data_IF_385355364468
#
_entry.id   IF_385355364468
#
_cell.length_a   1.000
_cell.length_b   1.000
_cell.length_c   1.000
_cell.angle_alpha   90.00
_cell.angle_beta   90.00
_cell.angle_gamma   90.00
#
_symmetry.space_group_name_H-M   'P 1'
#
loop_
_entity.id
_entity.type
_entity.pdbx_description
1 polymer ?
#
# COMPACT_ATOMS: atom_id res chain seq x y z
N UNK A 1 -18.17 -13.26 -2.54
CA UNK A 1 -18.15 -14.42 -2.91
C UNK A 1 -16.65 -14.08 -3.48
N UNK A 2 -16.12 -15.85 -3.62
CA UNK A 2 -14.35 -15.59 -3.83
C UNK A 2 -15.01 -15.37 -5.45
N UNK A 3 -14.08 -14.34 -5.69
CA UNK A 3 -14.30 -13.83 -7.59
C UNK A 3 -12.62 -14.38 -7.82
N UNK A 4 -12.97 -14.90 -8.67
CA UNK A 4 -12.07 -15.79 -9.56
C UNK A 4 -10.75 -15.36 -10.33
N UNK A 5 -9.98 -15.28 -9.39
CA UNK A 5 -8.75 -14.88 -9.76
C UNK A 5 -7.52 -14.85 -10.89
N UNK A 6 -7.47 -13.82 -11.77
CA UNK A 6 -6.59 -14.18 -13.04
C UNK A 6 -5.65 -15.20 -12.91
N UNK A 7 -4.78 -16.10 -13.51
CA UNK A 7 -4.31 -16.93 -14.01
C UNK A 7 -3.11 -16.68 -14.40
N UNK A 8 -1.81 -16.79 -12.81
CA UNK A 8 -0.81 -16.16 -13.69
C UNK A 8 -0.03 -15.96 -14.36
N UNK A 9 0.70 -17.14 -15.39
CA UNK A 9 1.10 -17.11 -16.27
C UNK A 9 0.24 -16.94 -17.37
N UNK A 10 -0.91 -16.50 -17.62
CA UNK A 10 -1.99 -15.94 -18.90
C UNK A 10 -2.77 -14.66 -18.11
N UNK A 11 -2.33 -14.41 -17.45
CA UNK A 11 -3.00 -12.87 -17.40
C UNK A 11 -2.98 -11.80 -18.72
N UNK A 12 -3.38 -11.04 -19.17
CA UNK A 12 -3.17 -10.06 -20.06
C UNK A 12 -2.72 -8.91 -18.99
N UNK A 13 -1.39 -8.28 -19.16
CA UNK A 13 -1.14 -7.00 -18.81
C UNK A 13 -1.85 -6.02 -18.48
N UNK A 14 -2.62 -5.52 -19.46
CA UNK A 14 -3.80 -4.52 -19.29
C UNK A 14 -4.93 -4.64 -18.05
N UNK A 15 -4.56 -5.78 -17.22
CA UNK A 15 -5.69 -5.79 -15.97
C UNK A 15 -4.71 -6.06 -15.08
N UNK A 16 -3.27 -5.98 -14.81
CA UNK A 16 -2.44 -6.06 -13.94
C UNK A 16 -2.27 -4.57 -13.52
N UNK A 17 -1.87 -4.17 -11.92
CA UNK A 17 -1.65 -3.41 -11.38
C UNK A 17 -0.21 -3.82 -10.29
N UNK A 18 1.13 -3.10 -10.79
CA UNK A 18 1.82 -3.71 -10.24
C UNK A 18 2.21 -1.96 -8.99
N UNK A 19 2.06 -2.20 -7.29
CA UNK A 19 2.66 -1.39 -6.66
C UNK A 19 3.36 -2.14 -5.53
N UNK A 20 3.92 -0.90 -4.52
CA UNK A 20 4.37 -1.13 -3.50
C UNK A 20 3.62 0.06 -2.73
N UNK A 21 3.73 -0.60 -1.19
CA UNK A 21 3.64 0.67 -0.16
C UNK A 21 5.10 1.32 0.80
N UNK A 22 4.84 2.57 0.69
CA UNK A 22 5.80 3.43 0.89
C UNK A 22 5.42 4.08 2.15
N UNK A 23 6.10 3.83 3.52
CA UNK A 23 5.76 4.43 4.94
C UNK A 23 6.97 4.45 5.75
N UNK A 24 6.64 5.43 6.82
CA UNK A 24 7.74 5.09 7.82
C UNK A 24 7.51 3.94 9.00
N UNK A 25 8.46 4.21 9.93
CA UNK A 25 7.76 2.90 10.91
C UNK A 25 7.10 3.00 11.14
N UNK A 26 6.17 2.06 12.20
CA UNK A 26 5.28 2.68 12.57
C UNK A 26 3.93 3.02 11.94
N UNK A 27 3.80 3.59 10.79
CA UNK A 27 2.24 3.79 10.10
C UNK A 27 1.84 2.96 9.82
N UNK A 28 1.96 1.60 10.11
CA UNK A 28 0.87 0.77 10.04
C UNK A 28 0.87 -0.13 8.43
N UNK A 29 1.84 0.15 7.75
CA UNK A 29 2.15 -0.84 6.62
C UNK A 29 1.50 -2.22 6.05
N UNK A 30 2.17 -3.30 7.05
CA UNK A 30 1.59 -4.79 7.51
C UNK A 30 0.25 -4.22 7.86
N UNK A 31 -0.15 -3.80 8.73
CA UNK A 31 -1.92 -3.90 8.92
C UNK A 31 -2.61 -3.39 8.02
N UNK A 32 -2.40 -2.31 7.00
CA UNK A 32 -2.84 -2.01 5.86
C UNK A 32 -2.55 -2.94 4.74
N UNK A 33 -1.78 -4.09 4.76
CA UNK A 33 -1.42 -5.09 3.47
C UNK A 33 -2.31 -6.23 3.97
N UNK A 34 -2.23 -6.38 5.04
CA UNK A 34 -3.12 -7.58 5.78
C UNK A 34 -4.59 -7.02 5.56
N UNK A 35 -4.87 -6.30 5.56
CA UNK A 35 -6.50 -5.63 5.59
C UNK A 35 -6.64 -5.25 3.96
N UNK A 36 -5.90 -5.44 3.26
CA UNK A 36 -6.21 -5.63 1.88
C UNK A 36 -6.08 -7.16 1.41
N UNK A 37 -5.54 -7.88 2.28
CA UNK A 37 -5.20 -9.05 1.48
C UNK A 37 -6.66 -9.90 2.23
N UNK A 38 -7.53 -9.51 3.18
CA UNK A 38 -8.72 -9.85 3.58
C UNK A 38 -9.86 -9.41 2.77
N UNK A 39 -9.93 -7.65 2.63
CA UNK A 39 -10.36 -7.74 0.98
C UNK A 39 -10.76 -8.76 0.22
N UNK A 40 -9.91 -8.76 -0.27
CA UNK A 40 -9.41 -9.23 -1.83
C UNK A 40 -9.80 -10.72 -1.36
N UNK A 41 -9.85 -11.15 -0.59
CA UNK A 41 -10.51 -12.46 -0.03
C UNK A 41 -9.23 -13.91 -0.51
N UNK A 42 -7.63 -13.22 -0.37
CA UNK A 42 -6.85 -14.16 0.05
C UNK A 42 -6.59 -14.29 0.62
N UNK A 43 -6.84 -13.75 2.04
CA UNK A 43 -6.79 -14.62 3.74
C UNK A 43 -8.11 -14.66 4.06
N UNK A 44 -8.80 -15.93 4.39
CA UNK A 44 -10.00 -15.79 5.14
C UNK A 44 -9.55 -15.35 6.67
N UNK A 45 -11.13 -14.58 7.09
CA UNK A 45 -11.28 -14.10 8.41
C UNK A 45 -10.16 -15.30 9.74
N UNK A 46 -10.59 -16.42 9.35
CA UNK A 46 -10.32 -17.42 10.42
C UNK A 46 -8.82 -17.89 10.38
N UNK A 47 -7.79 -17.50 9.22
CA UNK A 47 -6.90 -18.03 8.95
C UNK A 47 -5.68 -16.67 9.05
N UNK A 48 -6.39 -15.32 9.63
CA UNK A 48 -5.93 -14.33 9.96
C UNK A 48 -4.97 -14.51 10.74
N UNK A 49 -3.26 -13.92 10.72
CA UNK A 49 -2.75 -13.15 11.97
C UNK A 49 -2.57 -12.54 11.52
N UNK A 50 -2.07 -11.82 12.52
CA UNK A 50 -1.48 -10.08 12.79
C UNK A 50 -0.03 -10.55 11.61
N UNK A 51 0.20 -9.61 10.75
CA UNK A 51 1.50 -9.76 10.49
C UNK A 51 1.68 -10.74 9.37
N UNK A 52 0.64 -11.07 8.70
CA UNK A 52 0.78 -12.20 7.78
C UNK A 52 1.92 -12.36 6.56
N UNK A 53 2.08 -11.07 6.20
CA UNK A 53 3.31 -11.33 5.27
C UNK A 53 4.42 -11.29 5.88
N UNK A 54 4.95 -10.87 7.59
CA UNK A 54 6.11 -11.20 8.38
C UNK A 54 6.56 -12.44 8.60
N UNK A 55 7.36 -13.04 7.77
CA UNK A 55 7.48 -14.47 8.36
C UNK A 55 8.27 -14.81 8.99
N UNK A 56 9.76 -13.95 9.72
CA UNK A 56 10.52 -14.37 10.19
C UNK A 56 9.89 -13.84 11.99
N UNK A 57 10.41 -14.62 12.79
CA UNK A 57 9.92 -14.40 14.05
C UNK A 57 10.88 -12.84 14.49
N UNK A 58 11.62 -12.85 14.30
CA UNK A 58 12.07 -11.12 14.60
C UNK A 58 11.86 -10.15 13.81
N UNK A 59 10.97 -10.23 12.43
CA UNK A 59 10.00 -9.16 12.24
C UNK A 59 8.87 -9.12 12.79
N UNK A 60 8.23 -9.95 13.95
CA UNK A 60 7.31 -10.25 13.88
C UNK A 60 7.41 -9.38 15.75
N UNK A 61 8.23 -9.99 16.37
CA UNK A 61 8.89 -9.77 17.62
C UNK A 61 9.04 -8.03 17.94
N UNK A 62 9.44 -7.05 16.53
CA UNK A 62 10.25 -5.91 16.05
C UNK A 62 8.66 -4.99 15.55
N UNK A 63 7.92 -5.80 14.85
CA UNK A 63 6.91 -5.23 14.16
C UNK A 63 7.82 -4.50 12.87
N UNK A 64 8.53 -4.97 12.44
CA UNK A 64 9.17 -4.44 10.92
C UNK A 64 9.12 -5.36 10.19
N UNK A 65 9.18 -4.85 8.97
CA UNK A 65 9.59 -5.98 7.66
C UNK A 65 11.03 -5.61 7.54
N UNK A 66 11.50 -6.76 7.00
CA UNK A 66 12.96 -6.85 6.88
C UNK A 66 13.07 -7.57 5.45
N UNK A 67 12.10 -8.23 4.91
CA UNK A 67 12.45 -9.17 3.29
C UNK A 67 11.29 -8.56 2.56
N UNK A 68 11.57 -8.16 1.56
CA UNK A 68 10.05 -7.53 0.71
C UNK A 68 9.39 -8.56 0.16
N UNK A 69 8.33 -8.91 0.39
CA UNK A 69 6.76 -9.90 -0.28
C UNK A 69 6.42 -9.43 -1.28
N UNK A 70 6.15 -10.24 -2.71
CA UNK A 70 5.41 -9.67 -3.38
C UNK A 70 3.84 -11.02 -3.36
N UNK A 71 2.92 -10.47 -3.12
CA UNK A 71 1.47 -10.85 -3.33
C UNK A 71 0.51 -10.28 -4.48
N UNK A 72 0.10 -11.31 -4.95
CA UNK A 72 -0.89 -11.34 -6.13
C UNK A 72 -2.61 -10.95 -5.18
N UNK A 73 -3.40 -9.84 -5.62
CA UNK A 73 -4.77 -9.87 -4.66
C UNK A 73 -5.56 -9.71 -6.20
N UNK A 74 -6.56 -10.45 -6.44
CA UNK A 74 -8.12 -10.43 -7.07
C UNK A 74 -8.49 -9.27 -6.69
N UNK A 75 -9.18 -8.36 -7.73
CA UNK A 75 -10.10 -7.29 -7.45
C UNK A 75 -10.96 -7.22 -8.94
N UNK A 76 -11.96 -6.98 -8.06
CA UNK A 76 -13.28 -6.91 -9.26
C UNK A 76 -13.85 -5.29 -9.30
N UNK A 77 -13.28 -4.68 -10.25
CA UNK A 77 -14.14 -3.20 -10.42
C UNK A 77 -14.69 -3.09 -11.99
N UNK A 78 -16.44 -2.63 -11.77
CA UNK A 78 -16.98 -2.16 -12.99
C UNK A 78 -16.87 -3.63 -13.92
N UNK A 79 -17.35 -4.67 -13.36
CA UNK A 79 -16.93 -5.81 -13.87
C UNK A 79 -16.05 -6.41 -14.40
N UNK A 80 -14.73 -6.06 -14.14
CA UNK A 80 -13.41 -6.42 -14.94
C UNK A 80 -12.83 -6.72 -13.34
N UNK A 81 -12.31 -8.19 -13.47
CA UNK A 81 -11.23 -8.47 -12.57
C UNK A 81 -9.95 -8.22 -12.90
N UNK A 82 -9.46 -7.40 -11.77
CA UNK A 82 -7.65 -6.86 -11.98
C UNK A 82 -6.84 -7.59 -11.38
N UNK A 83 -5.50 -7.99 -11.80
CA UNK A 83 -4.34 -8.47 -10.55
C UNK A 83 -3.99 -7.72 -10.22
N UNK A 84 -4.10 -7.41 -8.78
CA UNK A 84 -3.45 -6.13 -8.08
C UNK A 84 -1.97 -6.89 -7.70
N UNK A 85 -0.40 -7.04 -8.16
CA UNK A 85 0.33 -7.41 -7.28
C UNK A 85 1.12 -6.24 -6.26
N UNK A 86 0.98 -6.84 -5.23
CA UNK A 86 1.33 -6.03 -4.34
C UNK A 86 3.16 -6.11 -3.35
N UNK A 87 3.85 -5.15 -3.93
CA UNK A 87 5.24 -5.65 -2.99
C UNK A 87 5.27 -4.37 -1.61
N UNK A 88 5.48 -5.60 -0.53
CA UNK A 88 5.76 -4.90 0.93
C UNK A 88 6.80 -4.43 1.23
N UNK A 89 7.13 -3.18 0.94
CA UNK A 89 8.67 -2.63 1.38
C UNK A 89 8.95 -2.63 2.82
N UNK A 90 10.06 -2.58 3.13
CA UNK A 90 11.07 -2.44 4.75
C UNK A 90 10.51 -0.78 4.53
N UNK A 91 9.79 -0.77 6.18
CA UNK A 91 9.48 0.81 6.66
C UNK A 91 10.86 1.55 7.27
N UNK A 92 11.98 0.95 7.30
CA UNK A 92 13.03 1.09 8.05
C UNK A 92 14.42 1.44 7.10
N UNK A 93 14.80 2.46 7.63
CA UNK A 93 16.10 3.64 6.80
C UNK A 93 17.34 2.46 6.07
N UNK A 94 17.91 1.47 7.25
CA UNK A 94 18.70 0.48 6.40
C UNK A 94 18.59 -0.77 5.33
N UNK A 95 17.27 -0.60 4.71
CA UNK A 95 17.03 -1.17 4.30
C UNK A 95 16.16 -0.22 3.07
N UNK A 96 17.19 0.42 2.28
CA UNK A 96 17.02 1.21 1.16
C UNK A 96 17.22 0.37 0.01
N UNK A 97 18.05 -0.59 -0.06
CA UNK A 97 18.47 -1.18 -1.23
C UNK A 97 17.23 -2.11 -1.46
N UNK A 98 16.26 -2.58 -0.67
CA UNK A 98 15.13 -3.59 -1.02
C UNK A 98 14.15 -2.47 -1.30
N UNK A 99 14.21 -1.47 -1.25
CA UNK A 99 12.70 0.09 -0.93
C UNK A 99 13.31 0.16 -2.84
N UNK A 100 14.32 0.22 -2.95
CA UNK A 100 14.66 0.94 -4.27
C UNK A 100 14.29 -0.23 -5.35
N UNK A 101 14.76 -1.72 -4.78
CA UNK A 101 14.22 -2.92 -6.05
C UNK A 101 13.00 -2.99 -5.90
N UNK A 102 12.24 -2.81 -5.25
CA UNK A 102 10.70 -2.77 -4.94
C UNK A 102 10.41 -1.69 -6.07
N UNK A 103 10.41 -0.85 -5.50
CA UNK A 103 10.50 0.98 -6.46
C UNK A 103 10.19 0.39 -8.17
N UNK A 104 11.67 -0.04 -8.68
CA UNK A 104 11.98 -0.46 -9.61
C UNK A 104 10.94 -1.79 -10.75
N UNK A 105 10.20 -2.47 -9.38
CA UNK A 105 9.50 -3.29 -9.69
C UNK A 105 8.02 -2.63 -10.34
N UNK A 106 7.56 -1.35 -9.84
CA UNK A 106 6.30 -1.61 -9.86
C UNK A 106 5.83 -0.26 -10.66
N UNK A 107 4.66 -0.05 -11.08
CA UNK A 107 3.88 1.04 -11.93
C UNK A 107 3.66 2.10 -10.96
N UNK A 108 3.49 1.98 -9.66
CA UNK A 108 2.87 2.84 -8.48
C UNK A 108 3.18 2.29 -7.10
N UNK A 109 2.80 3.82 -6.19
CA UNK A 109 3.64 3.60 -4.78
C UNK A 109 1.83 4.10 -4.16
N UNK A 110 1.93 3.46 -2.74
CA UNK A 110 0.64 3.90 -1.73
C UNK A 110 1.64 4.77 -1.04
N UNK A 111 1.58 6.12 -0.81
CA UNK A 111 2.17 6.66 -0.10
C UNK A 111 1.36 7.10 1.01
N UNK A 112 1.88 6.26 2.17
CA UNK A 112 1.31 5.77 3.88
C UNK A 112 1.64 7.01 4.96
N UNK A 113 0.78 7.62 5.36
CA UNK A 113 1.14 8.62 6.65
C UNK A 113 0.55 8.13 8.00
N UNK A 114 0.83 8.46 8.91
CA UNK A 114 0.07 8.09 10.15
C UNK A 114 -0.78 9.85 10.13
N UNK A 115 -2.39 9.94 10.22
CA UNK A 115 -3.19 10.80 10.98
C UNK A 115 -2.62 11.29 11.72
N UNK A 116 -2.16 10.77 12.33
CA UNK A 116 -1.81 11.19 13.88
C UNK A 116 -0.16 11.85 14.39
N UNK A 117 0.55 11.35 13.35
CA UNK A 117 1.74 11.55 13.61
C UNK A 117 2.57 13.03 12.45
N UNK A 118 1.73 12.23 11.16
CA UNK A 118 2.12 13.40 10.02
C UNK A 118 3.32 12.72 9.20
N UNK A 119 3.86 13.72 8.32
CA UNK A 119 5.01 13.18 7.79
C UNK A 119 6.31 12.96 8.36
N UNK A 120 7.27 12.06 8.25
CA UNK A 120 8.59 12.02 9.14
C UNK A 120 9.68 11.83 7.99
N UNK A 121 10.71 12.29 8.20
CA UNK A 121 11.91 12.02 7.33
C UNK A 121 11.93 10.95 6.30
N UNK A 122 11.88 9.58 6.63
CA UNK A 122 11.73 9.25 5.85
C UNK A 122 10.46 8.54 5.03
N UNK A 123 9.52 8.94 5.08
CA UNK A 123 7.99 9.04 4.43
C UNK A 123 8.72 9.86 3.04
N UNK A 124 9.48 11.01 3.39
CA UNK A 124 9.81 12.06 2.66
C UNK A 124 11.23 11.39 1.44
N UNK A 125 12.06 10.48 2.41
CA UNK A 125 13.26 9.97 1.32
C UNK A 125 12.71 8.96 0.33
N UNK A 126 11.77 8.16 1.08
CA UNK A 126 10.83 6.93 -0.13
C UNK A 126 10.44 7.73 -1.22
N UNK A 127 9.84 8.52 -0.37
CA UNK A 127 8.52 9.39 -1.50
C UNK A 127 9.93 10.01 -2.91
N UNK A 128 10.99 10.76 -2.56
CA UNK A 128 11.78 11.05 -3.61
C UNK A 128 12.32 9.78 -4.59
N UNK A 129 12.23 8.77 -3.56
CA UNK A 129 13.02 7.22 -4.52
C UNK A 129 11.49 7.09 -5.49
N UNK A 130 10.48 7.15 -4.98
CA UNK A 130 9.53 6.48 -5.83
C UNK A 130 9.26 7.80 -6.85
N UNK A 131 9.18 9.25 -6.63
CA UNK A 131 9.42 9.76 -8.07
C UNK A 131 10.70 9.35 -8.63
N UNK A 132 11.79 9.74 -8.16
CA UNK A 132 12.68 9.15 -9.50
C UNK A 132 12.10 8.20 -10.44
N UNK A 133 12.00 7.40 -9.70
CA UNK A 133 11.34 6.28 -10.70
C UNK A 133 10.15 5.88 -11.64
N UNK A 134 9.59 7.57 -11.50
CA UNK A 134 8.44 7.69 -11.65
C UNK A 134 7.19 7.36 -12.01
N UNK A 135 6.90 6.48 -10.53
CA UNK A 135 5.80 5.87 -10.34
C UNK A 135 4.88 6.57 -9.93
N UNK A 136 3.77 6.31 -10.27
CA UNK A 136 2.24 6.83 -9.88
C UNK A 136 2.19 6.98 -8.06
N UNK A 137 2.19 8.11 -7.69
CA UNK A 137 1.73 7.96 -6.27
C UNK A 137 0.71 8.18 -5.43
N UNK A 138 0.23 7.64 -4.89
CA UNK A 138 -1.11 7.15 -4.20
C UNK A 138 -1.07 7.89 -3.05
N UNK A 139 -1.71 9.04 -2.85
CA UNK A 139 -1.39 9.35 -0.92
C UNK A 139 -2.25 9.49 0.23
N UNK A 140 -2.00 8.42 0.43
CA UNK A 140 -2.81 7.79 1.64
C UNK A 140 -3.04 7.96 3.04
N UNK A 141 -3.54 8.62 4.00
CA UNK A 141 -3.80 8.71 5.71
C UNK A 141 -4.24 7.52 6.20
N UNK A 142 -3.42 7.22 6.91
CA UNK A 142 -3.15 5.75 8.05
C UNK A 142 -4.24 6.36 9.43
N UNK A 143 -4.52 5.18 10.43
CA UNK A 143 -5.51 5.29 11.71
C UNK A 143 -6.15 6.39 11.82
N UNK A 144 -7.33 7.05 11.04
CA UNK A 144 -8.15 7.58 11.20
C UNK A 144 -9.28 7.27 12.21
N UNK A 145 -9.23 6.27 12.75
CA UNK A 145 -9.72 5.64 13.90
C UNK A 145 -9.46 6.16 15.14
N UNK A 146 -7.72 6.55 15.05
CA UNK A 146 -7.05 7.52 16.62
C UNK A 146 -7.79 8.40 16.89
N UNK A 147 -8.10 8.75 18.42
CA UNK A 147 -8.90 9.81 18.74
C UNK A 147 -7.99 11.21 18.48
N UNK A 148 -6.54 10.47 17.90
CA UNK A 148 -5.53 11.79 18.08
C UNK A 148 -5.28 12.14 16.30
N UNK A 149 -5.90 11.53 15.77
CA UNK A 149 -6.12 11.61 14.16
C UNK A 149 -6.31 12.65 13.72
N UNK A 150 -5.98 13.61 12.86
CA UNK A 150 -5.55 15.02 12.18
C UNK A 150 -5.77 14.94 10.75
N UNK A 151 -6.87 14.43 10.43
CA UNK A 151 -6.92 14.08 8.80
C UNK A 151 -6.80 15.13 8.28
N UNK A 152 -7.57 16.19 8.47
CA UNK A 152 -7.71 17.40 7.62
C UNK A 152 -6.24 18.32 7.75
N UNK A 153 -5.53 18.02 8.38
CA UNK A 153 -4.44 18.80 8.74
C UNK A 153 -3.41 18.09 7.87
N UNK A 154 -3.45 16.84 8.30
CA UNK A 154 -2.22 15.77 7.79
C UNK A 154 -2.88 15.59 5.95
N UNK A 155 -3.75 15.94 5.26
CA UNK A 155 -4.19 15.53 3.85
C UNK A 155 -3.57 16.91 3.09
N UNK A 156 -4.05 18.17 3.79
CA UNK A 156 -3.34 19.31 3.18
C UNK A 156 -1.91 19.72 3.55
N UNK A 157 -1.37 19.07 4.42
CA UNK A 157 0.22 19.16 4.45
C UNK A 157 0.96 17.89 2.85
N UNK A 158 -0.11 16.42 2.80
CA UNK A 158 0.63 15.28 2.38
C UNK A 158 0.35 16.31 1.00
N UNK A 159 -1.05 16.69 0.26
CA UNK A 159 -0.93 17.18 -0.60
C UNK A 159 -0.33 18.19 -1.63
N UNK A 160 0.24 19.52 -0.42
CA UNK A 160 1.01 20.73 -0.74
C UNK A 160 2.46 19.61 -0.94
N UNK A 161 2.81 18.41 -0.64
CA UNK A 161 4.07 18.01 -0.75
C UNK A 161 4.66 17.28 -1.77
N UNK A 162 2.59 16.60 -2.66
CA UNK A 162 3.02 15.99 -3.59
C UNK A 162 2.53 16.89 -4.81
N UNK A 163 2.10 17.95 -4.88
CA UNK A 163 1.50 19.15 -5.23
C UNK A 163 0.19 18.24 -6.21
N UNK A 164 -1.09 18.31 -5.19
CA UNK A 164 -2.05 17.63 -5.70
C UNK A 164 -2.95 18.62 -4.66
N UNK A 165 -4.35 18.10 -4.59
CA UNK A 165 -5.52 18.58 -3.96
C UNK A 165 -5.57 17.64 -2.65
N UNK A 166 -5.72 18.23 -1.28
CA UNK A 166 -6.14 17.57 -0.01
C UNK A 166 -7.41 16.55 -0.43
N UNK A 167 -8.37 16.44 -1.10
CA UNK A 167 -9.62 16.03 -1.17
C UNK A 167 -8.98 14.59 -1.95
N UNK A 168 -8.12 15.05 -2.51
CA UNK A 168 -7.43 13.30 -3.53
C UNK A 168 -6.80 12.86 -2.20
N UNK A 169 -6.45 12.68 -1.50
CA UNK A 169 -5.38 11.90 -0.22
C UNK A 169 -6.91 11.06 0.98
N UNK A 170 -6.57 10.13 0.30
CA UNK A 170 -7.25 8.79 0.80
C UNK A 170 -7.24 8.37 2.41
N UNK A 171 -8.49 8.62 2.72
CA UNK A 171 -8.27 8.39 4.76
C UNK A 171 -8.94 7.16 5.02
N UNK A 172 -8.12 6.25 5.58
CA UNK A 172 -8.09 4.83 5.72
C UNK A 172 -7.53 4.57 7.13
N UNK A 173 -7.99 3.19 7.42
CA UNK A 173 -7.77 2.68 8.76
C UNK A 173 -7.31 0.92 8.20
N UNK A 174 -6.09 1.03 8.42
CA UNK A 174 -5.77 -0.75 8.34
C UNK A 174 -6.57 -1.16 9.51
N UNK A 175 -6.83 -0.84 10.77
CA UNK A 175 -7.34 -1.48 11.81
C UNK A 175 -8.95 -1.88 11.89
N UNK A 176 -9.66 -0.88 11.27
CA UNK A 176 -10.82 -1.20 10.81
C UNK A 176 -11.48 -1.46 9.42
N UNK A 177 -10.29 -1.05 8.56
CA UNK A 177 -11.01 -1.51 7.12
C UNK A 177 -12.03 -0.59 6.44
N UNK A 178 -12.00 0.61 7.41
CA UNK A 178 -12.67 1.97 6.74
C UNK A 178 -11.48 2.40 5.62
N UNK A 179 -12.09 2.61 4.32
CA UNK A 179 -11.54 3.32 3.01
C UNK A 179 -10.55 2.47 2.52
N UNK A 180 -10.24 1.17 3.12
CA UNK A 180 -9.63 0.19 1.94
C UNK A 180 -10.26 -0.33 0.86
N UNK A 181 -11.53 -0.22 0.64
CA UNK A 181 -12.09 -0.79 -0.45
C UNK A 181 -11.44 0.44 -1.62
N UNK A 182 -12.21 1.66 -1.13
CA UNK A 182 -12.00 2.34 -1.98
C UNK A 182 -10.30 2.92 -2.31
N UNK A 183 -9.46 2.70 -1.54
CA UNK A 183 -7.90 2.50 -1.52
C UNK A 183 -8.01 1.58 -2.95
N UNK A 184 -8.59 0.31 -2.88
CA UNK A 184 -8.35 -0.77 -4.23
C UNK A 184 -8.73 -0.30 -5.02
N UNK A 185 -9.76 0.47 -5.36
CA UNK A 185 -10.74 0.65 -6.57
C UNK A 185 -9.83 2.04 -7.25
N UNK A 186 -9.23 2.48 -6.61
CA UNK A 186 -8.39 4.21 -6.80
C UNK A 186 -6.97 3.51 -7.38
N UNK A 187 -6.23 2.31 -6.95
CA UNK A 187 -5.06 1.53 -7.11
C UNK A 187 -5.72 1.36 -8.82
N UNK A 188 -6.57 0.54 -9.31
CA UNK A 188 -6.76 -0.09 -10.03
C UNK A 188 -7.31 1.18 -11.48
N UNK A 189 -8.22 2.63 -10.74
CA UNK A 189 -8.27 3.13 -12.10
C UNK A 189 -6.87 4.29 -12.34
N UNK A 190 -6.03 4.44 -11.15
CA UNK A 190 -4.72 5.46 -11.68
C UNK A 190 -3.67 4.72 -11.75
N UNK A 191 -3.15 3.39 -11.69
CA UNK A 191 -2.17 3.06 -11.60
C UNK A 191 -2.13 2.47 -12.77
N UNK A 192 -1.14 2.23 -13.73
CA UNK A 192 -1.08 2.12 -15.48
C UNK A 192 -0.65 0.93 -15.11
N UNK A 193 -1.11 0.04 -16.08
CA UNK A 193 -0.10 -1.04 -16.43
C UNK A 193 0.46 -1.13 -16.78
N UNK A 194 1.38 -2.63 -16.19
CA UNK A 194 3.07 -3.01 -16.62
C UNK A 194 3.28 -2.79 -18.16
N UNK A 195 4.47 -2.16 -18.69
CA UNK A 195 4.75 -1.99 -19.77
C UNK A 195 6.14 -3.13 -19.92
N UNK A 196 5.45 -4.00 -20.06
CA UNK A 196 6.95 -5.17 -20.14
C UNK A 196 6.71 -6.34 -21.05
#
# INVERSE_FOLDING_TARGET
>A
MARTAPVPAATDPAIIRNFCIIAHIDHGKSTLADRMLQFTGVVQSRDMKAQYLDRMDIERERGITIKSQAVRMPWELDGTSYALNMIDTPGHVDFTYEVSRSLAACEGAVLLVDAAQGIEAQTLANLYLAMENNLTIIPVLNKIDLPAAQPEKYAAELANLIGGDPDDVLRVSGKTGMGVETLLDKIVRDLPAPKG
#
